data_IF_326688766800
#
_entry.id   IF_326688766800
#
_cell.length_a   1.000
_cell.length_b   1.000
_cell.length_c   1.000
_cell.angle_alpha   90.00
_cell.angle_beta   90.00
_cell.angle_gamma   90.00
#
_symmetry.space_group_name_H-M   'P 1'
#
loop_
_entity.id
_entity.type
_entity.pdbx_description
1 polymer ?
#
# COMPACT_ATOMS: atom_id res chain seq x y z
N UNK A 1 2.79 5.04 -4.78
CA UNK A 1 3.52 6.25 -4.54
C UNK A 1 4.32 5.85 -3.14
N UNK A 2 3.82 6.22 -2.11
CA UNK A 2 4.21 6.49 -0.62
C UNK A 2 5.27 5.02 -0.68
N UNK A 3 5.37 3.91 -1.36
CA UNK A 3 5.73 2.39 -0.85
C UNK A 3 7.29 2.99 -1.56
N UNK A 4 7.11 3.60 -2.73
CA UNK A 4 8.44 3.40 -3.75
C UNK A 4 10.08 4.49 -2.64
N UNK A 5 9.16 5.85 -2.74
CA UNK A 5 10.35 6.32 -2.04
C UNK A 5 10.74 5.87 -1.04
N UNK A 6 9.89 5.05 0.02
CA UNK A 6 10.57 4.82 1.42
C UNK A 6 11.16 3.45 0.87
N UNK A 7 10.86 2.45 -0.12
CA UNK A 7 11.51 1.33 -0.61
C UNK A 7 12.89 1.54 -1.22
N UNK A 8 12.92 2.60 -1.71
CA UNK A 8 14.61 3.68 -2.44
C UNK A 8 15.77 4.10 -1.32
N UNK A 9 14.00 4.79 -0.24
CA UNK A 9 15.56 5.09 0.64
C UNK A 9 15.92 3.98 1.23
N UNK A 10 14.98 3.18 1.57
CA UNK A 10 15.64 1.91 2.53
C UNK A 10 17.03 1.07 1.78
N UNK A 11 16.86 0.73 0.52
CA UNK A 11 17.32 0.20 -0.41
C UNK A 11 19.29 1.23 -0.38
N UNK A 12 18.82 2.06 -0.13
CA UNK A 12 19.79 2.90 -0.21
C UNK A 12 21.07 3.50 0.95
N UNK A 13 20.17 3.10 2.31
CA UNK A 13 20.92 3.00 3.43
C UNK A 13 21.93 1.97 3.69
N UNK A 14 22.96 2.24 4.79
CA UNK A 14 23.89 0.50 5.24
C UNK A 14 23.67 0.13 5.78
N UNK A 15 24.17 -1.14 5.55
CA UNK A 15 23.50 -2.58 6.16
C UNK A 15 23.48 -2.99 6.92
N UNK A 16 24.01 -2.05 8.45
CA UNK A 16 23.92 -2.58 9.56
C UNK A 16 22.84 -1.34 10.17
N UNK A 17 22.47 -0.67 9.02
CA UNK A 17 21.58 0.09 10.17
C UNK A 17 20.08 -0.52 9.23
N UNK A 18 20.17 -0.74 7.81
CA UNK A 18 19.06 -1.28 6.83
C UNK A 18 18.18 -2.32 7.54
N UNK A 19 19.04 -3.15 8.40
CA UNK A 19 17.88 -4.36 9.25
C UNK A 19 17.10 -3.94 10.30
N UNK A 20 17.21 -3.12 10.90
CA UNK A 20 17.08 -2.07 11.51
C UNK A 20 15.83 -1.25 11.46
N UNK A 21 15.77 -0.91 10.61
CA UNK A 21 14.20 0.28 9.71
C UNK A 21 13.70 -0.97 8.83
N UNK A 22 13.70 -2.01 8.38
CA UNK A 22 12.83 -3.13 7.79
C UNK A 22 12.34 -3.33 9.09
N UNK A 23 13.19 -3.53 10.51
CA UNK A 23 12.37 -4.59 11.66
C UNK A 23 11.04 -3.00 12.14
N UNK A 24 11.50 -1.80 12.03
CA UNK A 24 10.96 -0.69 12.57
C UNK A 24 9.44 -0.41 11.53
N UNK A 25 9.55 -0.77 10.03
CA UNK A 25 8.61 -1.10 9.11
C UNK A 25 7.69 -2.17 9.84
N UNK A 26 7.89 -3.10 10.10
CA UNK A 26 7.42 -4.48 10.43
C UNK A 26 6.87 -4.52 12.00
N UNK A 27 7.39 -3.75 12.54
CA UNK A 27 6.66 -3.57 14.08
C UNK A 27 5.87 -3.49 14.37
N UNK A 28 4.72 -2.30 13.89
CA UNK A 28 3.37 -2.54 13.61
C UNK A 28 2.63 -3.81 13.57
N UNK A 29 3.53 -4.51 12.49
CA UNK A 29 2.23 -5.80 12.33
C UNK A 29 2.23 -6.87 13.17
N UNK A 30 3.15 -6.73 14.64
CA UNK A 30 3.19 -7.66 15.53
C UNK A 30 1.96 -7.11 16.61
N UNK A 31 1.10 -5.88 16.38
CA UNK A 31 0.25 -6.11 17.12
C UNK A 31 -1.02 -6.07 16.61
N UNK A 32 -1.90 -6.00 17.21
CA UNK A 32 -3.52 -6.41 16.77
C UNK A 32 -4.00 -5.64 15.45
N UNK A 33 -4.47 -5.97 14.23
CA UNK A 33 -4.92 -5.94 13.51
C UNK A 33 -5.94 -4.29 13.88
N UNK A 34 -7.02 -4.68 14.66
CA UNK A 34 -7.92 -4.06 15.16
C UNK A 34 -7.52 -3.36 15.72
N UNK A 35 -6.74 -3.18 17.11
CA UNK A 35 -6.06 -2.23 17.52
C UNK A 35 -5.39 -0.71 16.72
N UNK A 36 -4.75 -1.11 15.80
CA UNK A 36 -4.03 -0.14 15.11
C UNK A 36 -5.35 0.77 14.42
N UNK A 37 -6.45 0.14 13.72
CA UNK A 37 -7.51 0.72 13.44
C UNK A 37 -8.49 1.59 14.30
N UNK A 38 -8.12 0.66 15.96
CA UNK A 38 -9.18 1.71 16.58
C UNK A 38 -8.11 3.10 17.19
N UNK A 39 -6.63 2.80 17.33
CA UNK A 39 -5.71 3.91 17.52
C UNK A 39 -5.91 5.34 16.46
N UNK A 40 -5.99 4.63 15.46
CA UNK A 40 -6.34 5.75 13.67
C UNK A 40 -7.68 6.26 14.43
N UNK A 41 -8.95 6.05 14.70
CA UNK A 41 -10.07 6.47 15.11
C UNK A 41 -9.86 7.41 16.10
N UNK A 42 -8.64 7.11 17.34
CA UNK A 42 -8.72 8.19 18.21
C UNK A 42 -7.53 9.25 17.73
N UNK A 43 -6.49 8.99 17.23
CA UNK A 43 -5.98 9.85 16.15
C UNK A 43 -6.65 10.96 15.83
N UNK A 44 -7.46 10.65 14.70
CA UNK A 44 -8.22 11.32 13.98
C UNK A 44 -9.08 11.84 14.53
N UNK A 45 -9.34 11.30 15.63
CA UNK A 45 -11.12 11.96 16.30
C UNK A 45 -10.99 13.50 16.49
N UNK A 46 -12.28 14.13 16.22
CA UNK A 46 -12.16 15.59 16.78
C UNK A 46 -11.72 15.91 17.85
N UNK A 47 -11.36 15.64 19.20
CA UNK A 47 -10.83 15.66 19.92
C UNK A 47 -9.49 14.95 20.05
N UNK A 48 -8.99 14.49 18.90
CA UNK A 48 -7.86 13.35 19.15
C UNK A 48 -6.60 14.27 18.81
N UNK A 49 -5.50 13.43 18.73
CA UNK A 49 -4.28 14.09 18.97
C UNK A 49 -3.45 14.65 17.73
N UNK A 50 -3.71 14.43 16.75
CA UNK A 50 -3.98 15.62 15.26
C UNK A 50 -4.13 16.68 15.44
N UNK A 51 -5.87 16.84 15.93
CA UNK A 51 -6.40 18.53 16.03
C UNK A 51 -5.84 18.99 17.45
N UNK A 52 -5.18 18.01 18.33
CA UNK A 52 -4.70 18.60 19.29
C UNK A 52 -3.97 19.01 19.23
N UNK A 53 -2.73 18.66 18.76
CA UNK A 53 -1.03 19.46 18.27
C UNK A 53 -1.97 20.70 17.16
N UNK A 54 -2.89 20.55 16.48
CA UNK A 54 -2.86 21.75 15.39
C UNK A 54 -3.03 23.28 15.57
N UNK A 55 -4.37 22.49 16.67
CA UNK A 55 -4.42 23.85 17.62
C UNK A 55 -3.61 24.64 18.58
N UNK A 56 -2.75 23.46 18.99
CA UNK A 56 -1.77 24.03 19.86
C UNK A 56 -1.07 25.03 19.62
N UNK A 57 -0.51 24.56 18.14
CA UNK A 57 0.34 25.24 17.48
C UNK A 57 -0.24 26.11 16.50
N UNK A 58 -1.52 26.57 16.79
CA UNK A 58 -2.25 28.20 16.24
C UNK A 58 -2.37 27.51 14.82
N UNK A 59 -2.25 26.54 14.19
CA UNK A 59 -2.28 26.06 12.61
C UNK A 59 -3.75 26.21 12.45
N UNK A 60 -4.78 25.94 13.36
CA UNK A 60 -6.02 25.55 13.12
C UNK A 60 -6.76 26.85 14.36
N UNK A 61 -8.29 27.08 13.99
CA UNK A 61 -9.02 27.92 14.98
C UNK A 61 -10.13 27.06 15.34
N UNK A 62 -10.73 25.82 14.92
CA UNK A 62 -11.50 24.79 14.92
C UNK A 62 -10.96 23.38 14.95
N UNK A 63 -11.90 22.47 15.51
CA UNK A 63 -11.16 21.44 15.14
C UNK A 63 -11.42 20.60 13.47
N UNK A 64 -10.68 19.67 12.78
CA UNK A 64 -11.12 19.37 11.51
C UNK A 64 -11.30 17.93 11.70
N UNK A 65 -12.58 17.70 10.71
CA UNK A 65 -13.42 16.57 11.00
C UNK A 65 -12.46 15.95 9.59
N UNK A 66 -11.28 15.06 10.39
CA UNK A 66 -10.63 13.99 9.68
C UNK A 66 -10.90 12.70 9.67
N UNK A 67 -12.33 12.60 10.46
CA UNK A 67 -12.25 11.00 11.19
C UNK A 67 -13.48 10.76 10.30
N UNK A 68 -14.05 9.45 9.96
CA UNK A 68 -15.14 9.02 9.32
C UNK A 68 -15.41 9.69 7.76
N UNK A 69 -14.63 10.08 7.13
CA UNK A 69 -14.53 10.34 5.67
C UNK A 69 -13.45 9.73 4.66
N UNK A 70 -13.42 10.07 3.16
CA UNK A 70 -12.74 9.47 2.35
C UNK A 70 -11.24 9.62 2.87
N UNK A 71 -11.07 10.61 3.55
CA UNK A 71 -9.51 11.25 3.82
C UNK A 71 -8.79 9.91 5.19
N UNK A 72 -9.65 9.81 6.09
CA UNK A 72 -9.33 8.71 6.90
C UNK A 72 -9.17 6.75 6.20
N UNK A 73 -10.44 6.73 5.50
CA UNK A 73 -9.77 5.53 5.00
C UNK A 73 -8.82 5.45 4.18
N UNK A 74 -8.61 6.23 3.37
CA UNK A 74 -7.53 6.25 2.58
C UNK A 74 -6.25 6.40 3.15
N UNK A 75 -5.77 6.86 4.28
CA UNK A 75 -5.34 7.41 4.96
C UNK A 75 -4.57 5.84 5.63
N UNK A 76 -5.35 5.18 7.04
CA UNK A 76 -5.42 4.06 7.63
C UNK A 76 -5.49 2.86 6.57
N UNK A 77 -6.10 2.88 5.42
CA UNK A 77 -5.28 1.80 4.28
C UNK A 77 -3.86 1.90 4.33
N UNK A 78 -3.34 2.79 3.64
CA UNK A 78 -2.00 2.96 3.07
C UNK A 78 -1.52 2.78 4.20
N UNK A 79 -1.63 2.98 5.47
CA UNK A 79 -1.04 2.81 6.59
C UNK A 79 -0.79 1.26 6.98
N UNK A 80 -2.04 0.54 6.92
CA UNK A 80 -2.46 -0.87 7.26
C UNK A 80 -1.41 -1.98 5.81
N UNK A 81 -1.86 -1.35 4.70
CA UNK A 81 -0.68 -1.71 3.58
C UNK A 81 0.73 -1.74 3.03
N UNK A 82 0.70 -0.60 3.42
CA UNK A 82 2.31 0.30 3.09
C UNK A 82 3.47 -1.03 3.15
N UNK A 83 3.50 -1.90 4.51
CA UNK A 83 4.85 -2.51 4.25
C UNK A 83 4.31 -3.90 2.97
N UNK A 84 3.08 -4.23 2.96
CA UNK A 84 3.57 -5.46 1.62
C UNK A 84 3.50 -5.09 0.25
N UNK A 85 3.83 -3.14 0.26
CA UNK A 85 4.39 -2.75 -1.14
C UNK A 85 5.70 -2.47 -0.84
N UNK A 86 6.49 -2.08 0.16
CA UNK A 86 7.91 -2.21 0.53
C UNK A 86 8.48 -3.01 0.24
N UNK A 87 8.24 -4.18 0.88
CA UNK A 87 9.31 -5.01 0.88
C UNK A 87 9.29 -5.87 -0.48
N UNK A 88 8.53 -6.24 -1.42
CA UNK A 88 9.11 -6.88 -2.93
C UNK A 88 9.77 -5.80 -4.00
N UNK A 89 9.49 -4.32 -3.41
CA UNK A 89 10.26 -3.46 -4.32
C UNK A 89 11.46 -3.37 -3.74
N UNK A 90 11.59 -3.46 -1.91
CA UNK A 90 12.73 -3.23 -1.85
C UNK A 90 13.96 -4.51 -1.77
N UNK A 91 13.37 -5.76 -2.17
CA UNK A 91 14.30 -6.69 -2.29
C UNK A 91 14.56 -6.56 -4.02
N UNK A 92 13.42 -5.87 -4.89
CA UNK A 92 14.19 -5.55 -6.48
C UNK A 92 15.23 -4.92 -6.45
N UNK A 93 14.81 -3.42 -5.43
CA UNK A 93 15.94 -2.30 -5.58
C UNK A 93 17.17 -2.61 -5.11
N UNK A 94 17.40 -3.64 -4.39
CA UNK A 94 18.54 -4.22 -3.39
C UNK A 94 19.53 -5.22 -4.94
N UNK A 95 18.55 -5.96 -5.83
CA UNK A 95 19.72 -6.31 -6.79
C UNK A 95 19.88 -5.74 -7.50
N UNK A 96 19.59 -3.88 -8.02
CA UNK A 96 20.08 -3.51 -9.13
C UNK A 96 21.45 -3.31 -8.99
N UNK A 97 22.32 -3.12 -10.14
CA UNK A 97 23.60 -2.98 -9.78
C UNK A 97 23.94 -1.38 -9.97
N UNK A 98 24.11 -1.26 -9.08
CA UNK A 98 25.02 0.18 -8.86
C UNK A 98 26.04 0.92 -9.83
N UNK A 99 26.54 -0.46 -10.66
CA UNK A 99 27.75 -0.03 -11.79
C UNK A 99 26.69 0.65 -12.77
N UNK A 100 25.47 0.42 -13.26
CA UNK A 100 24.41 1.20 -14.09
C UNK A 100 24.19 2.18 -14.02
N UNK A 101 24.38 2.69 -12.51
CA UNK A 101 24.05 4.47 -12.30
C UNK A 101 25.27 5.06 -12.43
N UNK A 102 26.58 4.50 -11.89
CA UNK A 102 27.80 5.26 -12.06
C UNK A 102 28.01 5.11 -13.45
N UNK A 103 27.94 3.92 -14.47
CA UNK A 103 27.99 4.63 -15.89
C UNK A 103 27.13 5.19 -17.12
N UNK A 104 26.16 5.43 -16.09
CA UNK A 104 25.19 6.44 -16.60
C UNK A 104 25.55 8.06 -16.25
N UNK A 105 26.09 7.87 -14.69
CA UNK A 105 26.84 9.45 -14.74
C UNK A 105 28.00 9.84 -15.69
N UNK A 106 28.49 9.12 -15.78
CA UNK A 106 29.93 9.21 -16.66
C UNK A 106 29.15 9.19 -17.93
N UNK A 107 28.47 8.73 -18.38
CA UNK A 107 27.58 9.55 -19.54
C UNK A 107 26.60 10.88 -19.80
N UNK A 108 27.11 11.53 -18.90
CA UNK A 108 26.48 12.47 -18.25
C UNK A 108 25.07 12.56 -18.22
N UNK A 109 24.51 11.38 -17.62
CA UNK A 109 23.10 11.30 -17.25
C UNK A 109 22.79 12.06 -15.55
N UNK A 110 21.62 13.08 -15.54
CA UNK A 110 21.80 13.14 -14.38
C UNK A 110 20.59 12.69 -13.63
N UNK A 111 21.12 12.56 -12.36
CA UNK A 111 20.53 11.77 -11.23
C UNK A 111 18.77 11.31 -11.56
N UNK A 112 18.30 12.45 -11.69
CA UNK A 112 16.67 12.18 -12.19
C UNK A 112 16.54 11.04 -13.86
N UNK A 113 17.51 11.72 -14.27
CA UNK A 113 17.37 10.92 -15.85
C UNK A 113 17.62 9.51 -15.62
N UNK A 114 18.76 8.88 -14.85
CA UNK A 114 19.36 7.60 -14.45
C UNK A 114 18.18 7.01 -13.45
N UNK A 115 17.13 8.05 -12.79
CA UNK A 115 16.15 7.04 -12.05
C UNK A 115 15.17 6.93 -12.74
N UNK A 116 14.96 7.81 -13.69
CA UNK A 116 13.52 7.27 -14.69
C UNK A 116 13.75 6.14 -16.06
N UNK A 117 15.21 6.40 -16.30
CA UNK A 117 15.71 5.51 -17.39
C UNK A 117 16.63 4.08 -17.08
N UNK A 118 16.82 4.14 -15.65
CA UNK A 118 17.83 2.21 -15.15
C UNK A 118 16.59 2.47 -14.10
N UNK A 119 16.46 2.69 -12.95
CA UNK A 119 16.11 2.53 -11.40
C UNK A 119 14.70 2.27 -11.52
N UNK A 120 13.71 2.84 -12.37
CA UNK A 120 12.59 2.86 -12.58
C UNK A 120 12.23 1.58 -13.23
N UNK A 121 12.14 1.63 -14.52
CA UNK A 121 12.27 0.17 -15.22
C UNK A 121 12.58 -1.17 -14.74
N UNK A 122 14.17 -1.03 -14.20
CA UNK A 122 14.58 -2.25 -13.30
C UNK A 122 13.87 -2.58 -12.14
N UNK A 123 13.06 -1.58 -11.55
CA UNK A 123 12.58 -1.96 -10.73
C UNK A 123 10.92 -2.39 -10.78
N UNK A 124 10.17 -2.62 -12.04
CA UNK A 124 8.96 -2.70 -12.53
C UNK A 124 8.45 -3.81 -11.63
N UNK A 125 9.25 -4.96 -11.77
CA UNK A 125 8.82 -6.95 -10.93
C UNK A 125 8.51 -6.30 -9.79
N UNK A 126 8.97 -5.70 -9.33
CA UNK A 126 9.08 -5.45 -7.18
C UNK A 126 7.65 -4.59 -7.12
N UNK A 127 7.51 -3.43 -8.31
CA UNK A 127 6.29 -2.51 -8.28
C UNK A 127 4.80 -3.58 -8.60
N UNK A 128 5.19 -4.10 -9.48
CA UNK A 128 4.16 -5.34 -9.89
C UNK A 128 3.70 -6.30 -8.45
N UNK A 129 4.70 -6.92 -8.17
CA UNK A 129 4.77 -7.89 -7.32
C UNK A 129 4.55 -7.39 -5.70
N UNK A 130 4.13 -5.99 -5.80
CA UNK A 130 4.25 -5.16 -4.64
C UNK A 130 2.61 -4.20 -4.77
N UNK A 131 2.19 -4.26 -5.74
CA UNK A 131 1.02 -3.60 -5.93
C UNK A 131 -0.38 -4.83 -5.72
N UNK A 132 0.06 -6.40 -6.24
CA UNK A 132 -0.41 -7.23 -6.50
C UNK A 132 -0.59 -7.54 -4.96
N UNK A 133 0.13 -7.93 -3.94
CA UNK A 133 0.46 -7.99 -2.36
C UNK A 133 -0.57 -7.02 -1.60
N UNK A 134 -0.77 -5.74 -2.20
CA UNK A 134 -1.64 -5.15 -1.97
C UNK A 134 -3.02 -5.22 -2.16
N UNK A 135 -2.86 -5.18 -3.29
CA UNK A 135 -4.83 -5.13 -4.34
C UNK A 135 -5.22 -6.30 -3.59
N UNK A 136 -4.75 -7.14 -3.16
CA UNK A 136 -5.67 -8.93 -3.19
C UNK A 136 -6.26 -8.57 -1.52
N UNK A 137 -5.66 -8.28 -0.59
CA UNK A 137 -6.93 -7.69 0.41
C UNK A 137 -7.36 -6.38 0.45
N UNK A 138 -6.38 -5.65 -0.15
CA UNK A 138 -7.28 -4.37 -0.26
C UNK A 138 -9.18 -4.43 -0.73
N UNK A 139 -9.22 -5.39 -1.64
CA UNK A 139 -10.20 -5.31 -2.61
C UNK A 139 -11.43 -6.36 -1.57
N UNK A 140 -10.88 -7.33 -0.57
CA UNK A 140 -11.80 -7.66 0.56
C UNK A 140 -11.56 -7.22 1.57
N UNK A 141 -11.02 -5.84 2.06
CA UNK A 141 -11.43 -4.98 2.74
C UNK A 141 -12.57 -4.63 3.44
N UNK A 142 -13.09 -5.08 4.29
CA UNK A 142 -14.56 -4.49 5.06
C UNK A 142 -13.95 -3.85 6.39
N UNK A 143 -13.23 -4.23 7.43
CA UNK A 143 -13.41 -3.52 8.67
C UNK A 143 -12.76 -2.34 8.63
N UNK A 144 -11.91 -1.45 7.60
CA UNK A 144 -10.97 -0.09 7.68
C UNK A 144 -12.31 0.55 7.53
N UNK A 145 -12.93 0.04 5.97
CA UNK A 145 -14.28 1.17 5.62
C UNK A 145 -15.23 0.92 6.62
N UNK A 146 -15.67 0.14 7.50
CA UNK A 146 -16.61 0.37 8.25
C UNK A 146 -16.48 0.96 9.39
N UNK A 147 -15.46 1.07 9.76
CA UNK A 147 -14.72 1.84 11.04
C UNK A 147 -14.35 3.25 11.30
N UNK A 148 -14.04 3.67 9.93
CA UNK A 148 -13.17 4.99 9.59
C UNK A 148 -13.32 5.43 8.47
N UNK A 149 -14.06 4.81 7.39
CA UNK A 149 -14.99 4.95 5.80
C UNK A 149 -15.97 6.45 5.50
N UNK A 150 -16.39 6.08 6.66
CA UNK A 150 -17.69 6.95 6.54
C UNK A 150 -18.96 6.09 6.11
N UNK A 151 -19.96 6.20 6.10
CA UNK A 151 -21.33 5.57 5.10
C UNK A 151 -21.21 6.14 3.55
N UNK A 152 -20.58 7.09 2.88
CA UNK A 152 -20.94 7.38 1.70
C UNK A 152 -19.43 6.31 0.78
N UNK A 153 -18.31 5.79 1.60
CA UNK A 153 -17.83 5.45 0.96
C UNK A 153 -17.54 3.89 1.16
N UNK A 154 -18.37 3.39 -0.21
CA UNK A 154 -18.83 1.80 0.06
C UNK A 154 -17.49 1.03 -0.50
N UNK A 155 -16.47 0.47 -0.12
CA UNK A 155 -15.56 -0.65 -0.86
C UNK A 155 -16.51 -2.00 -0.83
N UNK A 156 -16.47 -2.84 -2.04
CA UNK A 156 -16.69 -4.07 -2.44
C UNK A 156 -16.78 -5.12 -1.54
N UNK A 157 -15.68 -5.01 -0.28
CA UNK A 157 -15.37 -6.08 0.86
C UNK A 157 -16.75 -5.27 2.10
N UNK A 158 -17.23 -4.35 1.66
CA UNK A 158 -18.21 -3.82 3.07
C UNK A 158 -19.12 -3.77 2.68
N UNK A 159 -20.07 -4.17 1.09
CA UNK A 159 -20.94 -4.09 -0.03
C UNK A 159 -21.28 -5.69 0.48
N UNK A 160 -20.39 -6.31 0.33
CA UNK A 160 -20.71 -7.61 0.36
C UNK A 160 -20.75 -8.30 2.11
N UNK A 161 -20.39 -7.68 2.74
CA UNK A 161 -20.25 -7.73 4.66
C UNK A 161 -22.10 -7.20 4.80
N UNK A 162 -21.99 -6.35 4.27
CA UNK A 162 -23.96 -5.70 4.33
C UNK A 162 -24.81 -6.68 3.83
N UNK A 163 -24.81 -7.12 2.44
CA UNK A 163 -25.61 -7.83 1.73
C UNK A 163 -25.70 -9.38 2.09
N UNK A 164 -24.30 -9.76 3.29
CA UNK A 164 -24.80 -10.93 3.52
C UNK A 164 -24.95 -11.38 5.07
N UNK A 165 -25.05 -10.34 5.91
CA UNK A 165 -24.60 -10.44 7.57
C UNK A 165 -26.13 -9.42 7.56
N UNK A 166 -26.11 -8.22 7.26
CA UNK A 166 -26.90 -7.47 7.87
C UNK A 166 -28.50 -7.25 6.94
N UNK A 167 -28.20 -7.42 5.80
CA UNK A 167 -29.63 -7.46 4.72
C UNK A 167 -30.17 -9.30 4.35
N UNK A 168 -29.56 -10.27 4.92
CA UNK A 168 -29.88 -11.63 4.48
C UNK A 168 -30.41 -11.47 3.14
N UNK A 169 -29.61 -10.90 2.47
CA UNK A 169 -29.83 -11.27 0.97
C UNK A 169 -28.47 -11.80 0.26
N UNK A 170 -28.87 -13.41 0.53
CA UNK A 170 -27.72 -14.20 0.34
C UNK A 170 -27.30 -13.94 -1.39
N UNK A 171 -28.75 -14.19 -2.24
CA UNK A 171 -28.25 -14.04 -4.00
C UNK A 171 -27.44 -12.58 -4.12
N UNK A 172 -27.84 -11.37 -3.40
CA UNK A 172 -26.76 -10.30 -3.66
C UNK A 172 -25.57 -10.84 -3.43
N UNK A 173 -25.18 -10.84 -2.61
CA UNK A 173 -24.22 -11.65 -1.68
C UNK A 173 -23.03 -12.47 -2.58
N UNK A 174 -23.92 -13.55 -3.06
CA UNK A 174 -23.08 -14.59 -3.86
C UNK A 174 -22.80 -13.96 -5.25
N UNK A 175 -23.33 -13.15 -5.71
CA UNK A 175 -23.29 -12.22 -6.82
C UNK A 175 -22.10 -11.43 -6.69
N UNK A 176 -22.42 -10.44 -5.29
CA UNK A 176 -20.86 -9.59 -5.37
C UNK A 176 -19.79 -10.54 -4.94
N UNK A 177 -19.76 -11.63 -4.35
CA UNK A 177 -18.55 -12.57 -3.82
C UNK A 177 -18.04 -13.29 -5.05
N UNK A 178 -18.74 -13.21 -6.39
CA UNK A 178 -18.18 -14.11 -7.88
C UNK A 178 -17.49 -12.22 -8.89
N UNK A 179 -18.28 -11.37 -8.34
CA UNK A 179 -17.65 -10.19 -9.07
C UNK A 179 -16.10 -10.06 -8.18
N UNK A 180 -15.65 -10.42 -6.87
CA UNK A 180 -14.70 -10.16 -6.45
C UNK A 180 -13.98 -11.31 -6.84
N UNK A 181 -14.22 -12.22 -6.80
CA UNK A 181 -13.13 -13.23 -7.74
C UNK A 181 -12.80 -13.27 -8.65
N UNK A 182 -13.88 -12.51 -9.65
CA UNK A 182 -13.31 -12.60 -10.83
C UNK A 182 -12.58 -11.10 -11.29
N UNK A 183 -12.57 -10.43 -10.24
CA UNK A 183 -11.59 -8.95 -10.22
C UNK A 183 -10.46 -9.23 -9.18
N UNK A 184 -10.48 -9.98 -8.70
CA UNK A 184 -9.28 -10.77 -8.10
C UNK A 184 -8.05 -11.84 -8.84
N UNK A 185 -8.65 -12.86 -9.50
CA UNK A 185 -8.37 -13.67 -10.45
C UNK A 185 -7.77 -13.24 -11.96
N UNK A 186 -8.62 -12.00 -12.59
CA UNK A 186 -8.29 -11.45 -13.89
C UNK A 186 -6.54 -10.93 -13.70
N UNK A 187 -6.43 -9.98 -12.75
CA UNK A 187 -5.20 -9.21 -13.29
C UNK A 187 -4.03 -10.38 -12.74
N UNK A 188 -4.32 -11.06 -11.61
CA UNK A 188 -3.24 -12.31 -11.43
C UNK A 188 -2.63 -13.39 -12.53
N UNK A 189 -4.34 -13.59 -13.19
CA UNK A 189 -3.60 -14.43 -14.35
C UNK A 189 -2.96 -13.76 -15.80
N UNK A 190 -3.47 -12.56 -15.74
CA UNK A 190 -2.90 -11.31 -16.29
C UNK A 190 -1.09 -11.63 -16.27
N UNK A 191 -1.07 -10.92 -15.14
CA UNK A 191 0.21 -11.27 -14.37
C UNK A 191 1.12 -12.06 -14.40
N UNK A 192 0.50 -13.65 -14.49
CA UNK A 192 1.54 -14.62 -14.36
C UNK A 192 1.90 -15.02 -15.86
N UNK A 193 0.64 -14.78 -16.64
CA UNK A 193 0.98 -14.87 -18.38
C UNK A 193 2.15 -14.03 -18.86
N UNK A 194 2.23 -12.97 -18.27
CA UNK A 194 3.53 -11.80 -18.86
C UNK A 194 4.96 -12.29 -17.96
N UNK A 195 4.84 -12.68 -16.81
CA UNK A 195 6.24 -13.11 -16.01
C UNK A 195 6.51 -14.59 -16.82
N UNK A 196 5.84 -15.65 -17.27
CA UNK A 196 6.20 -16.50 -17.85
C UNK A 196 6.75 -16.58 -19.34
N UNK A 197 6.33 -15.36 -20.24
CA UNK A 197 6.86 -15.19 -21.37
C UNK A 197 8.07 -14.47 -21.44
N UNK A 198 8.26 -13.77 -20.21
CA UNK A 198 9.80 -13.14 -19.74
C UNK A 198 10.45 -14.09 -19.63
N UNK A 199 10.13 -15.27 -18.85
CA UNK A 199 10.99 -16.20 -18.33
C UNK A 199 11.50 -17.15 -19.77
N UNK A 200 10.63 -17.31 -20.92
CA UNK A 200 10.46 -18.11 -21.58
C UNK A 200 11.51 -17.46 -22.80
N UNK A 201 11.48 -15.86 -23.21
CA UNK A 201 12.62 -15.23 -23.63
C UNK A 201 13.96 -15.17 -23.08
N UNK A 202 14.22 -15.10 -22.35
CA UNK A 202 15.35 -15.44 -21.59
C UNK A 202 16.53 -16.53 -21.55
N UNK A 203 15.42 -17.64 -21.98
CA UNK A 203 16.23 -18.81 -22.14
C UNK A 203 16.16 -19.41 -23.65
N UNK A 204 15.99 -18.27 -24.31
CA UNK A 204 16.14 -18.51 -25.78
C UNK A 204 17.06 -17.80 -26.69
#
# INVERSE_FOLDING_TARGET
>A
IFGYPIAYAISRVREDIRNGVLLLIMLPFWTSFLLRVYAWMGILSTTGLVNTWLQNWGIIDGPLELFYNQFSLILVMVYAYLPFMILPLYTQLLKLDHRLLEAAGDLGASPIKSFLTITLPLSKVGMIAGSMLVFIPCVGEYVIPELVGGPENLMIGKVLWQAFFDQNNWPLASAVAVIMVLLLVVPIAIFHHYESREIEGEKA
#
